data_IF_398480102483
#
_entry.id   IF_398480102483
#
_cell.length_a   1.000
_cell.length_b   1.000
_cell.length_c   1.000
_cell.angle_alpha   90.00
_cell.angle_beta   90.00
_cell.angle_gamma   90.00
#
_symmetry.space_group_name_H-M   'P 1'
#
loop_
_entity.id
_entity.type
_entity.pdbx_description
1 polymer ?
#
# COMPACT_ATOMS: atom_id res chain seq x y z
N UNK A 1 4.36 -2.69 0.35
CA UNK A 1 3.34 -2.75 1.44
C UNK A 1 3.21 -3.43 2.79
N UNK A 2 4.44 -4.51 2.60
CA UNK A 2 4.67 -4.93 3.84
C UNK A 2 5.28 -3.92 4.52
N UNK A 3 5.98 -3.28 4.66
CA UNK A 3 6.34 -2.28 5.70
C UNK A 3 5.78 -1.42 6.05
N UNK A 4 4.29 -0.99 5.49
CA UNK A 4 3.40 -0.14 5.62
C UNK A 4 2.29 -0.81 6.54
N UNK A 5 2.03 -2.13 6.56
CA UNK A 5 1.54 -3.17 7.10
C UNK A 5 2.32 -3.47 8.40
N UNK A 6 3.31 -3.67 8.35
CA UNK A 6 3.89 -3.69 9.58
C UNK A 6 3.98 -2.97 10.93
N UNK A 7 3.70 -1.69 10.64
CA UNK A 7 3.35 -0.72 11.05
C UNK A 7 1.86 -0.37 11.85
N UNK A 8 0.92 -0.98 12.86
CA UNK A 8 -0.36 -0.64 12.96
C UNK A 8 -0.97 0.61 12.67
N UNK A 9 -0.13 1.80 12.99
CA UNK A 9 -0.41 3.28 13.24
C UNK A 9 -1.00 3.59 11.36
N UNK A 10 -0.62 3.09 10.30
CA UNK A 10 -0.91 2.98 9.15
C UNK A 10 -2.33 2.37 9.07
N UNK A 11 -2.78 1.64 9.62
CA UNK A 11 -4.21 1.14 9.59
C UNK A 11 -5.59 1.97 9.51
N UNK A 12 -4.91 3.37 9.41
CA UNK A 12 -6.26 4.20 8.77
C UNK A 12 -5.76 4.25 7.17
N UNK A 13 -5.60 3.83 6.56
CA UNK A 13 -4.52 3.64 4.77
C UNK A 13 -4.35 2.38 4.32
N UNK A 14 -3.83 1.25 5.34
CA UNK A 14 -3.86 0.20 5.11
C UNK A 14 -3.63 -1.25 6.32
N UNK A 15 -4.24 -2.01 6.21
CA UNK A 15 -4.00 -3.15 7.38
C UNK A 15 -4.70 -4.27 6.95
N UNK A 16 -3.90 -5.45 7.27
CA UNK A 16 -4.08 -6.59 7.68
C UNK A 16 -5.84 -7.16 7.75
N UNK A 17 -6.32 -8.19 6.97
CA UNK A 17 -7.75 -8.32 6.95
C UNK A 17 -7.95 -9.92 6.42
N UNK A 18 -8.94 -10.32 7.23
CA UNK A 18 -9.06 -12.00 6.17
C UNK A 18 -7.91 -13.04 6.98
N UNK A 19 -7.73 -13.66 6.62
CA UNK A 19 -6.57 -14.94 6.33
C UNK A 19 -5.14 -14.53 6.07
N UNK A 20 -4.34 -15.11 6.33
CA UNK A 20 -3.05 -15.34 5.85
C UNK A 20 -2.42 -14.56 4.25
N UNK A 21 -1.94 -13.19 4.45
CA UNK A 21 -1.68 -12.62 3.34
C UNK A 21 -2.79 -11.60 2.65
N UNK A 22 -3.89 -11.61 3.52
CA UNK A 22 -5.31 -10.91 3.19
C UNK A 22 -4.83 -9.75 3.71
N UNK A 23 -5.09 -8.39 2.93
CA UNK A 23 -5.15 -7.14 3.34
C UNK A 23 -5.69 -5.92 2.53
N UNK A 24 -6.71 -5.37 3.10
CA UNK A 24 -6.78 -4.38 2.62
C UNK A 24 -6.35 -2.82 2.21
N UNK A 25 -6.89 -2.13 1.80
CA UNK A 25 -6.32 -0.24 1.49
C UNK A 25 -7.59 0.24 1.42
N UNK A 26 -7.65 0.81 2.76
CA UNK A 26 -8.71 1.61 3.38
C UNK A 26 -8.87 3.31 2.50
N UNK A 27 -7.35 3.81 2.28
CA UNK A 27 -6.83 5.04 1.93
C UNK A 27 -5.82 4.53 0.28
N UNK A 28 -6.22 4.31 -0.39
CA UNK A 28 -5.11 3.51 -1.37
C UNK A 28 -4.36 4.87 -1.56
N UNK A 29 -5.19 6.13 -1.83
CA UNK A 29 -4.51 7.18 -2.53
C UNK A 29 -2.97 7.41 -1.74
N UNK A 30 -3.87 7.56 -0.24
CA UNK A 30 -1.99 7.86 0.79
C UNK A 30 -1.56 6.69 0.72
N UNK A 31 -1.80 5.56 0.70
CA UNK A 31 -1.10 4.43 0.82
C UNK A 31 0.13 4.63 -0.72
N UNK A 32 -0.49 5.05 -1.79
CA UNK A 32 0.60 5.29 -3.04
C UNK A 32 1.29 6.39 -2.73
N UNK A 33 0.59 7.48 -1.91
CA UNK A 33 1.28 8.54 -1.17
C UNK A 33 2.74 8.46 -0.49
N UNK A 34 2.69 7.50 0.56
CA UNK A 34 3.71 6.86 1.19
C UNK A 34 4.34 6.05 1.07
N UNK A 35 3.97 5.33 0.17
CA UNK A 35 4.88 3.99 -1.04
C UNK A 35 5.97 4.81 -1.57
N UNK A 36 5.47 5.69 -2.58
CA UNK A 36 5.98 7.14 -3.35
C UNK A 36 6.72 7.59 -2.37
N UNK A 37 6.77 7.49 -1.54
CA UNK A 37 7.95 8.83 -0.69
C UNK A 37 8.63 7.82 -0.28
N UNK A 38 8.76 6.62 0.35
CA UNK A 38 9.68 6.09 0.86
C UNK A 38 10.54 5.03 0.01
N UNK A 39 10.05 4.95 -1.73
CA UNK A 39 10.91 4.94 -2.39
C UNK A 39 11.46 5.91 -3.64
N UNK A 40 11.24 7.11 -3.71
CA UNK A 40 12.10 8.50 -3.91
C UNK A 40 11.29 8.20 -5.41
N UNK A 41 9.63 8.07 -5.56
CA UNK A 41 9.17 7.74 -6.87
C UNK A 41 7.93 9.14 -6.65
N UNK A 42 8.30 10.59 -6.99
CA UNK A 42 7.13 11.58 -5.93
C UNK A 42 6.09 11.30 -6.61
N UNK A 43 6.24 11.07 -8.03
CA UNK A 43 4.40 11.17 -9.27
C UNK A 43 4.13 9.28 -8.80
N UNK A 44 4.27 8.98 -7.71
CA UNK A 44 3.32 7.60 -7.61
C UNK A 44 1.95 8.46 -7.40
N UNK A 45 1.14 7.24 -7.72
CA UNK A 45 -0.36 7.22 -7.05
C UNK A 45 -1.04 6.00 -7.59
N UNK A 46 -2.15 5.76 -7.01
CA UNK A 46 -2.72 4.42 -6.67
C UNK A 46 -2.84 3.54 -8.32
N UNK A 47 -3.39 4.39 -9.39
CA UNK A 47 -3.37 3.51 -10.70
C UNK A 47 -2.19 2.97 -11.15
N UNK A 48 -0.56 3.36 -10.95
CA UNK A 48 0.66 3.06 -10.90
C UNK A 48 1.29 1.78 -10.04
N UNK A 49 0.49 2.31 -8.80
CA UNK A 49 0.58 0.82 -7.55
C UNK A 49 -0.26 -0.33 -8.11
N UNK A 50 -1.43 -0.18 -8.18
CA UNK A 50 -2.41 -1.08 -8.47
C UNK A 50 -1.59 -2.24 -9.50
N UNK A 51 -1.22 -1.07 -11.03
CA UNK A 51 -0.63 -1.93 -12.23
C UNK A 51 0.51 -2.56 -11.29
N UNK A 52 1.66 -2.30 -10.55
CA UNK A 52 2.16 -3.31 -10.21
C UNK A 52 2.17 -4.22 -9.60
N UNK A 53 1.45 -4.10 -8.44
CA UNK A 53 0.64 -5.23 -7.50
C UNK A 53 0.13 -6.29 -8.44
N UNK A 54 -0.70 -6.32 -9.08
CA UNK A 54 -1.37 -7.14 -10.58
C UNK A 54 -0.40 -7.73 -11.34
N UNK A 55 1.40 -7.47 -11.36
CA UNK A 55 2.20 -8.00 -12.40
C UNK A 55 2.87 -8.44 -11.03
N UNK A 56 3.09 -8.93 -10.14
CA UNK A 56 3.84 -9.34 -8.27
C UNK A 56 3.26 -10.79 -8.24
N UNK A 57 2.81 -11.32 -9.46
CA UNK A 57 2.05 -12.53 -9.34
C UNK A 57 3.47 -13.71 -10.08
#
# INVERSE_FOLDING_TARGET
>A
LLELLSDSTNATCITWEGTNGEFKLTDPDEVARRWGERKSKPNMNYDKLSRALRYVE
#
